data_IF_372086990430
#
_entry.id   IF_372086990430
#
_cell.length_a   1.000
_cell.length_b   1.000
_cell.length_c   1.000
_cell.angle_alpha   90.00
_cell.angle_beta   90.00
_cell.angle_gamma   90.00
#
_symmetry.space_group_name_H-M   'P 1'
#
loop_
_entity.id
_entity.type
_entity.pdbx_description
1 polymer ?
#
# COMPACT_ATOMS: atom_id res chain seq x y z
N UNK A 1 -43.23 -56.18 8.16
CA UNK A 1 -41.93 -56.51 9.50
C UNK A 1 -40.60 -56.00 8.95
N UNK A 2 -40.53 -56.72 7.78
CA UNK A 2 -39.26 -56.48 6.95
C UNK A 2 -39.38 -55.15 6.04
N UNK A 3 -39.70 -54.24 5.71
CA UNK A 3 -39.68 -53.31 4.84
C UNK A 3 -39.52 -52.30 5.78
N UNK A 4 -39.49 -52.15 7.24
CA UNK A 4 -39.13 -51.21 8.42
C UNK A 4 -37.47 -50.95 8.30
N UNK A 5 -37.32 -52.48 8.84
CA UNK A 5 -35.98 -52.71 8.45
C UNK A 5 -35.03 -52.34 7.90
N UNK A 6 -35.39 -52.92 6.67
CA UNK A 6 -34.52 -52.11 5.66
C UNK A 6 -34.37 -50.22 5.74
N UNK A 7 -35.39 -49.91 5.72
CA UNK A 7 -35.02 -48.23 6.06
C UNK A 7 -34.41 -48.00 6.96
N UNK A 8 -34.52 -48.36 7.88
CA UNK A 8 -33.52 -48.15 9.26
C UNK A 8 -31.69 -48.79 8.74
N UNK A 9 -31.97 -49.58 8.20
CA UNK A 9 -30.35 -50.19 7.80
C UNK A 9 -29.78 -49.33 6.64
N UNK A 10 -30.70 -48.77 5.73
CA UNK A 10 -29.95 -47.55 4.41
C UNK A 10 -29.98 -46.05 5.29
N UNK A 11 -30.63 -45.83 5.85
CA UNK A 11 -30.55 -44.63 6.49
C UNK A 11 -29.50 -44.10 7.28
N UNK A 12 -28.15 -44.58 7.29
CA UNK A 12 -26.49 -44.49 7.81
C UNK A 12 -25.90 -44.56 6.76
N UNK A 13 -26.25 -44.58 5.57
CA UNK A 13 -25.87 -44.71 4.17
C UNK A 13 -26.40 -43.81 3.37
N UNK A 14 -27.33 -43.27 3.76
CA UNK A 14 -27.63 -41.86 3.24
C UNK A 14 -27.19 -40.55 3.75
N UNK A 15 -25.70 -40.82 3.88
CA UNK A 15 -25.11 -39.16 3.58
C UNK A 15 -25.24 -38.00 5.13
N UNK A 16 -25.67 -38.52 5.72
CA UNK A 16 -26.16 -37.56 7.22
C UNK A 16 -25.38 -37.67 8.83
N UNK A 17 -23.79 -37.96 8.13
CA UNK A 17 -22.25 -37.83 8.41
C UNK A 17 -21.54 -36.67 8.04
N UNK A 18 -22.14 -36.13 7.15
CA UNK A 18 -20.99 -35.08 6.32
C UNK A 18 -20.90 -33.32 6.99
N UNK A 19 -21.39 -33.35 7.92
CA UNK A 19 -21.20 -32.31 8.86
C UNK A 19 -19.63 -32.47 9.41
N UNK A 20 -18.86 -31.99 8.09
CA UNK A 20 -17.17 -31.44 8.36
C UNK A 20 -17.66 -31.15 9.97
N UNK A 21 -16.73 -31.64 11.24
CA UNK A 21 -16.41 -31.31 12.30
C UNK A 21 -15.77 -29.77 11.95
N UNK A 22 -16.26 -28.53 12.81
CA UNK A 22 -16.15 -27.26 12.40
C UNK A 22 -14.54 -26.86 13.20
N UNK A 23 -13.18 -28.41 12.45
CA UNK A 23 -11.75 -27.48 12.47
C UNK A 23 -12.15 -26.15 12.73
N UNK A 24 -12.03 -25.54 13.70
CA UNK A 24 -11.55 -24.19 13.94
C UNK A 24 -10.40 -24.06 13.38
N UNK A 25 -10.16 -23.57 12.13
CA UNK A 25 -9.04 -23.16 11.75
C UNK A 25 -8.17 -22.43 12.47
N UNK A 26 -7.03 -23.21 13.11
CA UNK A 26 -6.11 -22.20 14.08
C UNK A 26 -4.74 -20.97 13.48
N UNK A 27 -5.64 -20.33 14.11
CA UNK A 27 -5.49 -18.64 13.85
C UNK A 27 -3.98 -18.57 14.59
N UNK A 28 -2.82 -18.57 13.51
CA UNK A 28 -1.55 -18.31 13.62
C UNK A 28 -1.67 -16.61 14.73
N UNK A 29 -0.80 -17.08 16.14
CA UNK A 29 -0.70 -15.75 16.53
C UNK A 29 0.08 -14.93 16.16
N UNK A 30 0.59 -15.00 15.18
CA UNK A 30 1.89 -14.34 14.60
C UNK A 30 1.46 -14.39 13.04
N UNK A 31 1.57 -13.01 12.67
CA UNK A 31 1.64 -13.13 10.82
C UNK A 31 2.58 -12.38 10.53
N UNK A 32 3.84 -13.08 9.99
CA UNK A 32 4.82 -12.04 9.16
C UNK A 32 4.69 -11.35 8.13
N UNK A 33 4.43 -10.62 7.96
CA UNK A 33 4.22 -9.39 6.61
C UNK A 33 5.56 -8.77 6.36
N UNK A 34 6.17 -9.28 5.29
CA UNK A 34 7.11 -8.61 4.24
C UNK A 34 6.98 -7.18 4.33
N UNK A 35 7.27 -6.32 4.96
CA UNK A 35 6.99 -4.75 4.69
C UNK A 35 8.60 -4.45 4.04
N UNK A 36 7.74 -3.78 2.74
CA UNK A 36 8.82 -2.70 2.19
C UNK A 36 9.55 -2.07 2.81
N UNK A 37 10.41 -1.83 3.24
CA UNK A 37 11.40 -0.59 3.50
C UNK A 37 11.77 0.43 2.29
N UNK A 38 11.25 1.45 2.26
CA UNK A 38 11.15 2.39 1.84
C UNK A 38 13.34 2.97 1.41
N UNK A 39 13.10 2.92 0.28
CA UNK A 39 14.73 3.37 -0.49
C UNK A 39 15.38 4.33 0.48
N UNK A 40 16.65 4.52 1.30
CA UNK A 40 16.88 5.42 1.52
C UNK A 40 17.44 6.38 0.65
N UNK A 41 17.01 7.28 0.44
CA UNK A 41 17.13 8.37 -0.50
C UNK A 41 18.26 9.41 -0.03
N UNK A 42 18.94 10.33 -0.64
CA UNK A 42 20.13 10.99 -0.30
C UNK A 42 19.42 12.09 0.23
N UNK A 43 20.03 12.85 1.38
CA UNK A 43 19.65 13.57 2.17
C UNK A 43 19.18 15.19 1.30
N UNK A 44 20.06 15.28 0.41
CA UNK A 44 19.91 16.54 -0.48
C UNK A 44 19.05 16.34 -1.00
N UNK A 45 18.56 15.40 -1.88
CA UNK A 45 17.00 15.18 -2.86
C UNK A 45 16.11 14.86 -1.23
N UNK A 46 16.11 14.96 -0.34
CA UNK A 46 15.12 15.22 0.87
C UNK A 46 14.83 16.37 1.72
N UNK A 47 15.75 17.30 1.41
CA UNK A 47 15.83 18.93 1.77
C UNK A 47 14.48 19.66 1.60
N UNK A 48 14.47 19.74 3.19
CA UNK A 48 12.89 20.62 2.85
C UNK A 48 12.90 22.13 1.86
N UNK A 49 12.09 22.43 1.33
CA UNK A 49 12.11 24.14 0.84
C UNK A 49 11.16 25.07 1.64
N UNK A 50 12.13 25.66 1.81
CA UNK A 50 11.69 26.97 3.02
C UNK A 50 10.67 27.56 2.27
N UNK A 51 9.15 27.99 2.31
CA UNK A 51 8.56 28.77 1.51
C UNK A 51 9.04 30.63 1.93
N UNK A 52 8.93 31.33 1.47
CA UNK A 52 8.80 33.09 1.45
C UNK A 52 7.42 33.61 1.18
N UNK A 53 6.89 34.15 2.80
CA UNK A 53 5.32 34.68 2.37
C UNK A 53 5.79 36.28 2.61
N UNK A 54 4.52 36.83 1.60
CA UNK A 54 4.08 37.94 1.55
C UNK A 54 4.43 38.68 3.09
N UNK A 55 4.74 39.96 3.55
CA UNK A 55 4.46 39.79 4.56
C UNK A 55 3.24 41.14 4.86
N UNK A 56 2.81 41.68 3.82
CA UNK A 56 1.44 42.10 3.68
C UNK A 56 0.77 42.11 2.67
N UNK A 57 -0.36 42.43 2.97
CA UNK A 57 -1.39 41.80 2.12
C UNK A 57 -1.87 42.94 0.50
N UNK A 58 -0.51 43.41 -0.04
CA UNK A 58 -0.26 44.17 -0.92
C UNK A 58 -0.10 43.47 -1.88
N UNK A 59 -0.29 44.14 -3.30
CA UNK A 59 -0.05 42.89 -4.74
C UNK A 59 1.65 43.11 -4.78
N UNK A 60 2.42 44.06 -4.45
CA UNK A 60 3.56 44.21 -4.83
C UNK A 60 4.30 43.36 -3.66
N UNK A 61 3.88 42.87 -2.36
CA UNK A 61 4.22 42.40 -1.31
C UNK A 61 4.00 40.89 -2.06
N UNK A 62 3.36 40.40 -2.66
CA UNK A 62 2.93 39.14 -3.31
C UNK A 62 3.52 38.69 -4.65
N UNK A 63 3.73 39.37 -5.35
CA UNK A 63 4.40 39.38 -6.19
C UNK A 63 5.95 39.19 -6.17
N UNK A 64 6.58 39.93 -5.02
CA UNK A 64 8.20 40.12 -4.41
C UNK A 64 8.08 38.29 -3.94
N UNK A 65 7.38 38.22 -2.76
CA UNK A 65 7.06 36.82 -2.42
C UNK A 65 7.30 35.71 -3.28
N UNK A 66 6.16 36.04 -4.39
CA UNK A 66 6.26 34.80 -5.53
C UNK A 66 7.40 34.88 -6.27
N UNK A 67 7.53 36.39 -6.70
CA UNK A 67 9.05 35.93 -7.75
C UNK A 67 10.29 34.96 -6.79
N UNK A 68 10.36 35.47 -5.60
CA UNK A 68 11.50 34.99 -4.68
C UNK A 68 11.64 33.76 -4.94
N UNK A 69 10.42 32.58 -4.68
CA UNK A 69 10.07 31.59 -4.25
C UNK A 69 10.45 30.61 -5.98
N UNK A 70 10.42 31.15 -6.48
CA UNK A 70 10.27 30.66 -8.09
C UNK A 70 11.85 29.54 -8.25
N UNK A 71 12.84 30.36 -7.79
CA UNK A 71 13.98 29.31 -8.04
C UNK A 71 13.84 28.18 -6.94
N UNK A 72 13.36 28.32 -5.74
CA UNK A 72 13.83 27.50 -4.69
C UNK A 72 12.27 26.42 -5.40
N UNK A 73 11.65 26.03 -5.89
CA UNK A 73 10.27 25.43 -6.08
C UNK A 73 11.03 24.92 -7.39
N UNK A 74 11.66 25.18 -8.09
CA UNK A 74 12.41 24.97 -9.62
C UNK A 74 13.12 23.92 -8.65
N UNK A 75 14.21 24.39 -8.03
CA UNK A 75 14.83 22.99 -7.48
C UNK A 75 14.26 21.83 -6.62
N UNK A 76 13.32 22.34 -6.23
CA UNK A 76 12.90 21.64 -5.14
C UNK A 76 11.39 20.73 -6.46
N UNK A 77 11.48 20.76 -7.58
CA UNK A 77 10.75 20.09 -8.60
C UNK A 77 11.67 19.22 -9.36
N UNK A 78 12.89 20.02 -9.27
CA UNK A 78 14.14 19.09 -9.74
C UNK A 78 14.21 18.09 -8.86
N UNK A 79 14.78 18.19 -7.95
CA UNK A 79 14.91 17.27 -6.83
C UNK A 79 13.89 15.98 -6.35
N UNK A 80 12.36 16.40 -6.56
CA UNK A 80 11.06 15.33 -6.61
C UNK A 80 11.50 14.22 -7.96
N UNK A 81 11.41 15.30 -9.35
CA UNK A 81 11.95 14.38 -10.86
C UNK A 81 13.09 13.50 -9.88
N UNK A 82 14.26 13.64 -9.61
CA UNK A 82 15.08 12.82 -9.37
C UNK A 82 14.90 11.60 -8.31
N UNK A 83 13.81 11.80 -7.07
CA UNK A 83 13.28 11.03 -6.75
C UNK A 83 12.83 10.02 -7.30
N UNK A 84 11.59 10.38 -8.16
CA UNK A 84 11.20 9.37 -8.66
C UNK A 84 12.01 8.60 -9.83
N UNK A 85 12.51 9.24 -10.28
CA UNK A 85 13.71 8.23 -11.27
C UNK A 85 14.20 7.18 -10.62
N UNK A 86 14.78 7.32 -9.31
CA UNK A 86 15.54 6.49 -8.37
C UNK A 86 14.50 5.35 -7.48
N UNK A 87 13.26 5.89 -7.55
CA UNK A 87 12.49 5.37 -6.86
C UNK A 87 11.56 4.11 -7.96
N UNK A 88 11.23 3.99 -9.43
CA UNK A 88 10.83 4.17 -10.49
C UNK A 88 11.03 2.14 -10.26
N UNK A 89 10.30 1.45 -10.22
CA UNK A 89 10.01 -0.26 -10.48
C UNK A 89 11.08 -0.37 -11.59
N UNK A 90 12.27 -1.13 -11.53
CA UNK A 90 12.87 -1.16 -12.95
C UNK A 90 11.56 -2.32 -13.27
N UNK A 91 11.28 -1.78 -14.83
CA UNK A 91 10.14 -2.13 -15.73
C UNK A 91 11.30 -3.00 -16.26
N UNK A 92 10.51 -4.72 -15.45
CA UNK A 92 10.82 -6.04 -16.01
C UNK A 92 11.00 -6.33 -17.38
N UNK A 93 12.35 -6.17 -17.79
CA UNK A 93 12.88 -6.59 -18.60
C UNK A 93 12.80 -8.68 -18.58
N UNK A 94 11.60 -8.75 -19.05
CA UNK A 94 11.65 -10.29 -18.87
C UNK A 94 10.29 -10.53 -19.83
N UNK A 95 10.38 -10.22 -21.17
CA UNK A 95 9.75 -10.85 -21.79
C UNK A 95 10.39 -11.85 -23.18
N UNK A 96 10.76 -13.21 -22.94
CA UNK A 96 11.31 -13.87 -23.65
C UNK A 96 10.44 -13.86 -25.46
#
# INVERSE_FOLDING_TARGET
>A
MHRLLLIVVLLPLAGWGGCSAPVKPQIPEKVYVRVEVPAQLPKSLTAGCPPVHAQQRSIEAVVSAYNTNIPSQTDCDQRMGEIRRLTAPAQEQSKP
#
